data_IF_395722311688
#
_entry.id   IF_395722311688
#
_cell.length_a   1.000
_cell.length_b   1.000
_cell.length_c   1.000
_cell.angle_alpha   90.00
_cell.angle_beta   90.00
_cell.angle_gamma   90.00
#
_symmetry.space_group_name_H-M   'P 1'
#
loop_
_entity.id
_entity.type
_entity.pdbx_description
1 polymer ?
#
# COMPACT_ATOMS: atom_id res chain seq x y z
N UNK A 1 -13.20 22.55 -3.35
CA UNK A 1 -12.45 21.20 -1.97
C UNK A 1 -12.96 21.00 -0.72
N UNK A 2 -13.54 20.51 -0.11
CA UNK A 2 -13.93 20.07 1.31
C UNK A 2 -12.94 20.87 2.30
N UNK A 3 -13.16 21.62 3.53
CA UNK A 3 -12.06 21.93 4.62
C UNK A 3 -12.67 20.18 5.19
N UNK A 4 -11.72 19.91 5.60
CA UNK A 4 -11.63 18.36 6.93
C UNK A 4 -12.00 19.44 8.23
N UNK A 5 -12.43 18.64 8.92
CA UNK A 5 -13.13 19.06 10.93
C UNK A 5 -11.82 18.43 11.50
N UNK A 6 -11.74 19.12 12.43
CA UNK A 6 -10.54 19.11 13.29
C UNK A 6 -10.10 17.48 14.01
N UNK A 7 -11.05 16.71 14.18
CA UNK A 7 -11.24 15.10 13.99
C UNK A 7 -10.54 14.42 12.84
N UNK A 8 -11.07 14.80 11.70
CA UNK A 8 -10.43 14.39 10.69
C UNK A 8 -9.26 14.92 10.13
N UNK A 9 -8.63 16.14 10.52
CA UNK A 9 -7.48 16.59 10.46
C UNK A 9 -6.14 15.80 11.05
N UNK A 10 -6.90 15.62 12.30
CA UNK A 10 -6.17 14.46 13.27
C UNK A 10 -6.01 13.42 13.09
N UNK A 11 -7.27 12.58 12.27
CA UNK A 11 -7.02 10.92 12.15
C UNK A 11 -6.04 11.11 10.29
N UNK A 12 -6.37 12.45 9.85
CA UNK A 12 -5.47 12.36 8.93
C UNK A 12 -3.92 12.32 9.09
N UNK A 13 -3.45 13.16 9.94
CA UNK A 13 -1.79 13.40 10.18
C UNK A 13 -1.35 12.01 11.20
N UNK A 14 -2.13 11.44 11.56
CA UNK A 14 -1.67 10.16 12.72
C UNK A 14 -1.05 9.24 11.32
N UNK A 15 -2.49 9.17 10.53
CA UNK A 15 -2.64 8.06 9.64
C UNK A 15 -1.52 7.98 8.61
N UNK A 16 -1.39 9.70 8.20
CA UNK A 16 0.18 9.52 7.22
C UNK A 16 1.15 9.74 8.02
N UNK A 17 1.30 9.85 9.33
CA UNK A 17 3.01 9.79 10.33
C UNK A 17 2.95 8.08 10.17
N UNK A 18 1.86 7.61 10.65
CA UNK A 18 2.05 5.74 10.69
C UNK A 18 2.30 5.42 9.05
N UNK A 19 2.21 5.71 7.81
CA UNK A 19 2.32 5.32 6.30
C UNK A 19 3.72 6.02 6.48
N UNK A 20 4.27 6.87 6.57
CA UNK A 20 5.59 7.21 6.40
C UNK A 20 6.61 6.66 7.96
N UNK A 21 5.82 6.39 8.54
CA UNK A 21 7.21 5.87 9.95
C UNK A 21 7.06 4.39 8.98
N UNK A 22 6.47 3.78 8.28
CA UNK A 22 6.30 2.02 7.63
C UNK A 22 7.02 2.42 6.98
N UNK A 23 6.74 3.38 5.65
CA UNK A 23 7.70 3.29 4.23
C UNK A 23 9.52 3.56 4.80
N UNK A 24 9.45 4.43 5.55
CA UNK A 24 10.72 4.28 5.94
C UNK A 24 11.65 3.50 6.69
N UNK A 25 10.97 2.63 7.16
CA UNK A 25 11.60 1.43 7.82
C UNK A 25 11.37 0.47 7.53
N UNK A 26 10.47 0.09 6.44
CA UNK A 26 10.38 -1.43 5.60
C UNK A 26 10.32 -1.14 3.91
N UNK A 27 10.38 0.15 3.87
CA UNK A 27 10.59 0.61 2.31
C UNK A 27 11.59 1.42 2.26
N UNK A 28 12.54 1.82 2.62
CA UNK A 28 13.18 2.72 2.45
C UNK A 28 14.63 2.19 2.62
N UNK A 29 15.93 2.39 2.60
CA UNK A 29 17.62 1.84 2.47
C UNK A 29 17.52 0.96 3.77
N UNK A 30 16.77 0.54 4.01
CA UNK A 30 17.11 -0.64 5.17
C UNK A 30 17.14 -1.71 4.78
N UNK A 31 17.82 -2.48 5.59
CA UNK A 31 17.61 -4.36 5.05
C UNK A 31 15.92 -4.39 5.51
N UNK A 32 15.57 -5.39 4.25
CA UNK A 32 14.26 -5.60 4.20
C UNK A 32 14.31 -6.39 5.40
N UNK A 33 12.92 -6.64 6.86
CA UNK A 33 12.73 -7.31 7.71
C UNK A 33 13.10 -9.11 7.51
N UNK A 34 12.06 -9.46 6.00
CA UNK A 34 11.80 -10.62 5.66
C UNK A 34 11.47 -10.70 4.18
N UNK A 35 11.85 -11.81 3.45
CA UNK A 35 11.54 -11.80 2.17
C UNK A 35 9.81 -11.95 1.71
N UNK A 36 9.23 -12.78 2.46
CA UNK A 36 7.74 -12.90 2.75
C UNK A 36 6.96 -12.03 2.94
N UNK A 37 5.83 -11.92 2.77
CA UNK A 37 4.70 -11.09 3.33
C UNK A 37 4.55 -11.10 4.91
N UNK A 38 4.21 -10.17 4.66
CA UNK A 38 3.52 -9.79 6.65
C UNK A 38 2.14 -10.79 6.68
N UNK A 39 2.37 -11.95 7.80
CA UNK A 39 1.79 -12.96 8.30
C UNK A 39 0.91 -13.01 9.49
N UNK A 40 -0.10 -13.36 9.74
CA UNK A 40 -1.06 -13.24 10.98
C UNK A 40 -0.34 -14.38 12.02
N UNK A 41 0.34 -14.11 13.55
CA UNK A 41 1.05 -14.87 14.64
C UNK A 41 2.42 -15.38 13.89
N UNK A 42 2.85 -14.58 12.94
CA UNK A 42 4.45 -14.59 12.40
C UNK A 42 5.17 -13.60 13.23
N UNK A 43 6.68 -13.88 13.40
CA UNK A 43 7.47 -13.14 14.31
C UNK A 43 7.96 -11.81 12.94
N UNK A 44 7.33 -10.55 12.77
CA UNK A 44 7.50 -9.98 11.69
C UNK A 44 7.61 -8.34 12.08
N UNK A 45 8.51 -7.73 12.39
CA UNK A 45 8.57 -6.34 13.17
C UNK A 45 7.15 -5.92 12.21
N UNK A 46 6.89 -5.61 10.69
CA UNK A 46 5.94 -5.50 10.48
C UNK A 46 4.77 -5.13 10.97
N UNK A 47 3.88 -6.41 11.35
CA UNK A 47 2.89 -6.61 11.66
C UNK A 47 3.33 -6.53 13.33
N UNK A 48 3.90 -6.96 13.65
CA UNK A 48 4.95 -6.15 15.73
C UNK A 48 4.11 -4.52 15.43
N UNK A 49 4.69 -3.70 14.45
CA UNK A 49 4.57 -1.89 14.16
C UNK A 49 3.09 -1.72 14.74
N UNK A 50 2.49 -2.96 13.47
CA UNK A 50 0.36 -2.72 13.76
C UNK A 50 -0.08 -3.26 14.58
N UNK A 51 0.17 -4.01 15.81
CA UNK A 51 -0.04 -4.51 16.84
C UNK A 51 -0.11 -3.34 17.87
N UNK A 52 1.02 -2.75 17.63
CA UNK A 52 0.69 -1.11 18.85
C UNK A 52 -0.42 -0.21 18.16
N UNK A 53 -0.87 0.01 17.82
CA UNK A 53 -2.47 0.58 16.78
C UNK A 53 -3.43 -0.13 17.42
N UNK A 54 -4.40 0.62 17.94
CA UNK A 54 -5.80 0.10 18.13
C UNK A 54 -6.57 -0.40 16.79
N UNK A 55 -7.45 -1.15 16.94
CA UNK A 55 -8.07 -1.53 15.41
C UNK A 55 -8.98 -0.24 14.63
N UNK A 56 -9.36 0.62 15.27
CA UNK A 56 -9.92 1.72 14.64
C UNK A 56 -8.77 2.76 13.94
N UNK A 57 -7.62 2.59 14.39
CA UNK A 57 -6.36 3.48 13.83
C UNK A 57 -5.88 2.50 12.91
N UNK A 58 -6.14 1.22 12.90
CA UNK A 58 -4.96 0.33 11.55
C UNK A 58 -6.56 0.71 10.48
N UNK A 59 -7.51 0.32 10.71
CA UNK A 59 -8.95 0.98 9.38
C UNK A 59 -8.74 2.28 8.85
N UNK A 60 -8.66 3.06 9.94
CA UNK A 60 -7.83 4.61 9.51
C UNK A 60 -6.89 4.58 8.41
N UNK A 61 -6.04 3.90 8.92
CA UNK A 61 -4.48 3.92 8.08
C UNK A 61 -5.00 3.44 7.10
N UNK A 62 -5.66 2.22 6.97
CA UNK A 62 -5.82 0.92 5.33
C UNK A 62 -7.27 1.85 4.64
N UNK A 63 -7.69 2.69 4.92
CA UNK A 63 -8.98 3.91 4.73
C UNK A 63 -7.55 4.97 3.50
N UNK A 64 -7.00 5.58 4.44
CA UNK A 64 -6.12 6.56 3.49
C UNK A 64 -5.26 5.74 2.64
N UNK A 65 -4.85 4.56 3.17
CA UNK A 65 -3.60 3.74 2.03
C UNK A 65 -4.45 3.42 0.74
N UNK A 66 -5.82 3.02 0.83
CA UNK A 66 -6.30 2.32 -0.07
C UNK A 66 -6.65 3.89 -0.98
N UNK A 67 -7.07 5.03 -0.25
CA UNK A 67 -7.30 6.18 -1.18
C UNK A 67 -5.63 6.73 -1.79
N UNK A 68 -4.80 6.44 -1.73
CA UNK A 68 -3.82 6.37 -2.09
C UNK A 68 -2.82 5.76 -3.27
N UNK A 69 -3.53 3.99 -2.73
CA UNK A 69 -3.26 3.73 -4.08
C UNK A 69 -4.16 3.77 -5.37
N UNK A 70 -5.31 4.61 -5.12
CA UNK A 70 -6.40 4.78 -6.33
C UNK A 70 -5.98 6.42 -6.61
N UNK A 71 -5.05 6.93 -5.99
CA UNK A 71 -4.72 8.30 -6.08
C UNK A 71 -3.59 7.91 -7.33
N UNK A 72 -2.58 6.78 -6.90
CA UNK A 72 -1.36 6.07 -8.16
C UNK A 72 -1.91 5.55 -9.31
N UNK A 73 -3.15 4.57 -9.12
CA UNK A 73 -4.47 4.39 -10.45
C UNK A 73 -4.21 4.99 -11.20
N UNK A 74 -4.59 6.82 -10.73
CA UNK A 74 -5.37 7.69 -11.51
C UNK A 74 -4.72 8.48 -11.87
N UNK A 75 -3.46 8.68 -11.42
CA UNK A 75 -2.41 9.72 -12.25
C UNK A 75 -1.02 9.50 -12.15
N UNK A 76 -0.72 8.20 -11.70
CA UNK A 76 0.93 7.57 -11.78
C UNK A 76 0.48 6.53 -13.15
N UNK A 77 -0.30 5.83 -13.08
CA UNK A 77 -0.61 4.76 -14.04
C UNK A 77 -0.88 4.99 -15.90
N UNK A 78 -1.40 5.95 -15.98
CA UNK A 78 -2.31 6.86 -17.13
C UNK A 78 -1.48 6.97 -17.81
N UNK A 79 -0.47 8.07 -17.00
CA UNK A 79 0.49 8.37 -17.58
C UNK A 79 1.77 7.87 -17.68
N UNK A 80 1.97 6.35 -17.48
CA UNK A 80 3.23 4.91 -17.55
C UNK A 80 2.20 4.88 -18.86
N UNK A 81 1.19 4.29 -18.91
CA UNK A 81 0.24 3.94 -20.47
C UNK A 81 0.27 4.62 -21.20
N UNK A 82 0.16 6.19 -21.72
CA UNK A 82 -0.18 7.25 -22.27
C UNK A 82 0.02 7.20 -23.69
N UNK A 83 0.86 6.07 -24.18
CA UNK A 83 1.03 5.71 -25.42
C UNK A 83 0.43 4.61 -25.93
N UNK A 84 -0.30 3.92 -25.18
CA UNK A 84 -0.84 2.52 -25.68
C UNK A 84 -1.78 3.20 -26.20
N UNK A 85 -2.23 2.13 -27.91
CA UNK A 85 -3.47 2.18 -28.30
C UNK A 85 -4.16 1.24 -27.62
N UNK A 86 -5.80 2.18 -27.16
CA UNK A 86 -6.57 0.79 -26.54
C UNK A 86 -6.88 -0.07 -27.87
N UNK A 87 -6.83 -1.43 -27.25
CA UNK A 87 -7.22 -2.14 -28.87
C UNK A 87 -8.77 -2.92 -28.42
N UNK A 88 -9.76 -2.14 -28.66
CA UNK A 88 -10.88 -2.56 -28.62
C UNK A 88 -11.38 -4.16 -28.45
N UNK A 89 -10.53 -4.71 -28.96
CA UNK A 89 -10.30 -5.89 -29.28
C UNK A 89 -9.48 -7.28 -27.74
N UNK A 90 -9.84 -6.59 -27.33
CA UNK A 90 -8.44 -7.25 -25.91
C UNK A 90 -9.90 -8.69 -25.18
N UNK A 91 -9.25 -9.79 -25.24
CA UNK A 91 -9.83 -10.78 -24.80
C UNK A 91 -9.80 -10.84 -23.29
N UNK A 92 -10.65 -11.03 -22.64
CA UNK A 92 -11.03 -11.26 -21.06
C UNK A 92 -9.76 -11.95 -20.43
N UNK A 93 -8.90 -13.39 -21.10
CA UNK A 93 -7.81 -12.82 -20.13
C UNK A 93 -6.20 -12.23 -20.47
N UNK A 94 -6.81 -10.68 -21.84
CA UNK A 94 -5.58 -10.11 -21.87
C UNK A 94 -6.07 -9.26 -20.91
N UNK A 95 -7.51 -8.55 -20.42
CA UNK A 95 -8.07 -7.61 -19.22
C UNK A 95 -7.31 -7.99 -17.68
N UNK A 96 -7.60 -9.38 -17.94
CA UNK A 96 -6.87 -9.79 -16.47
C UNK A 96 -5.30 -9.50 -16.54
N UNK A 97 -4.71 -9.71 -17.68
CA UNK A 97 -3.12 -9.58 -17.32
C UNK A 97 -3.35 -8.45 -16.76
N UNK A 98 -3.65 -7.27 -17.60
CA UNK A 98 -3.19 -5.74 -17.69
C UNK A 98 -3.92 -5.38 -16.41
N UNK A 99 -5.21 -5.36 -15.85
CA UNK A 99 -5.28 -5.66 -14.44
C UNK A 99 -4.29 -5.88 -13.25
N UNK A 100 -3.66 -7.43 -13.52
CA UNK A 100 -2.43 -7.57 -12.79
C UNK A 100 -1.24 -6.88 -13.18
N UNK A 101 -0.89 -6.19 -13.87
CA UNK A 101 -0.02 -5.80 -14.26
C UNK A 101 0.34 -4.03 -13.56
N UNK A 102 -1.34 -3.89 -14.01
CA UNK A 102 -1.49 -1.80 -12.80
C UNK A 102 -1.65 -2.48 -11.77
N UNK A 103 -2.35 -3.32 -10.72
CA UNK A 103 -2.06 -3.25 -9.63
C UNK A 103 -0.60 -3.38 -8.73
N UNK A 104 0.21 -4.53 -10.21
CA UNK A 104 1.53 -4.68 -9.12
C UNK A 104 2.45 -3.34 -9.20
N UNK A 105 2.06 -2.67 -10.65
CA UNK A 105 2.67 -1.33 -10.53
C UNK A 105 2.03 -0.12 -9.33
N UNK A 106 0.33 -0.23 -9.48
CA UNK A 106 0.34 0.34 -7.84
C UNK A 106 0.61 -0.29 -6.88
N UNK A 107 0.88 -1.27 -6.46
CA UNK A 107 1.53 -1.66 -5.41
C UNK A 107 3.17 -1.33 -5.23
N UNK A 108 3.85 -1.43 -6.14
CA UNK A 108 5.31 -1.01 -6.34
C UNK A 108 4.99 0.67 -5.62
N UNK A 109 4.65 1.45 -6.34
CA UNK A 109 4.13 2.80 -6.12
C UNK A 109 3.86 3.53 -5.06
N UNK A 110 3.22 2.49 -4.49
CA UNK A 110 2.61 2.68 -2.97
C UNK A 110 3.43 2.06 -1.75
N UNK A 111 4.62 1.96 -2.15
CA UNK A 111 5.91 2.07 -1.13
C UNK A 111 6.71 2.77 -0.74
N UNK A 112 6.22 4.18 -1.70
CA UNK A 112 7.37 5.32 -1.49
C UNK A 112 6.70 5.88 -0.34
N UNK A 113 7.37 6.89 0.51
CA UNK A 113 7.03 7.77 1.48
C UNK A 113 5.74 8.64 0.75
N UNK A 114 5.00 9.94 1.96
CA UNK A 114 4.54 10.19 1.43
C UNK A 114 5.20 11.93 0.56
N UNK A 115 6.20 12.41 1.03
CA UNK A 115 7.17 12.76 0.23
C UNK A 115 7.73 12.95 -1.11
N UNK A 116 8.08 11.05 -0.94
CA UNK A 116 8.23 11.01 -2.20
C UNK A 116 7.29 10.86 -3.63
N UNK A 117 6.25 10.65 -2.75
CA UNK A 117 4.76 9.98 -3.86
C UNK A 117 4.56 11.93 -3.90
N UNK A 118 4.56 12.61 -3.23
CA UNK A 118 4.14 13.87 -3.35
C UNK A 118 5.54 14.83 -4.43
N UNK A 119 6.55 14.97 -4.73
CA UNK A 119 7.18 14.93 -5.12
C UNK A 119 6.87 14.56 -6.95
N UNK A 120 6.55 13.18 -6.85
CA UNK A 120 5.74 12.36 -8.36
C UNK A 120 4.40 13.38 -8.61
N UNK A 121 3.47 13.38 -7.83
CA UNK A 121 2.25 14.48 -8.30
C UNK A 121 3.03 15.67 -8.87
N UNK A 122 3.87 16.74 -8.35
CA UNK A 122 4.26 18.22 -9.00
C UNK A 122 4.77 17.68 -10.00
N UNK A 123 5.76 16.31 -10.11
CA UNK A 123 6.56 16.50 -11.35
C UNK A 123 5.95 15.99 -12.65
N UNK A 124 4.40 15.53 -12.25
CA UNK A 124 3.81 14.19 -13.77
C UNK A 124 3.92 14.83 -14.64
N UNK A 125 3.24 16.25 -14.70
CA UNK A 125 3.28 16.87 -16.01
C UNK A 125 4.34 17.67 -16.60
N UNK A 126 5.08 17.51 -15.51
CA UNK A 126 6.54 18.31 -16.24
C UNK A 126 7.72 17.27 -17.04
N UNK A 127 8.07 16.22 -16.36
CA UNK A 127 8.50 15.57 -16.87
C UNK A 127 8.21 13.91 -17.66
N UNK A 128 9.02 13.59 -18.57
CA UNK A 128 8.39 12.42 -19.32
C UNK A 128 8.44 11.07 -18.69
N UNK A 129 7.87 10.16 -19.04
CA UNK A 129 7.16 9.04 -18.26
C UNK A 129 8.63 8.30 -17.65
N UNK A 130 10.05 8.22 -18.71
CA UNK A 130 11.22 7.48 -18.83
C UNK A 130 12.19 8.08 -17.55
N UNK A 131 12.27 9.49 -17.50
CA UNK A 131 12.78 10.31 -16.75
C UNK A 131 12.11 10.18 -15.10
N UNK A 132 10.91 10.20 -15.02
CA UNK A 132 10.10 9.55 -13.93
C UNK A 132 10.77 8.24 -13.39
N UNK A 133 10.50 7.16 -13.99
CA UNK A 133 10.76 5.47 -13.61
C UNK A 133 12.48 5.86 -13.01
N UNK A 134 13.35 6.11 -14.16
CA UNK A 134 14.70 6.56 -13.89
C UNK A 134 15.07 6.79 -12.72
N UNK A 135 14.38 8.42 -12.07
CA UNK A 135 14.78 8.43 -11.00
C UNK A 135 14.57 8.05 -9.81
N UNK A 136 12.99 7.60 -9.95
CA UNK A 136 12.68 6.26 -8.81
C UNK A 136 14.04 5.14 -8.79
N UNK A 137 14.38 4.74 -9.83
CA UNK A 137 15.12 3.05 -9.92
C UNK A 137 16.52 3.92 -9.44
N UNK A 138 17.25 5.61 -9.51
CA UNK A 138 18.49 6.09 -8.75
C UNK A 138 18.42 6.05 -7.25
N UNK A 139 17.07 6.35 -7.13
CA UNK A 139 16.88 7.24 -5.42
C UNK A 139 16.54 5.68 -4.56
N UNK A 140 16.16 4.53 -5.06
CA UNK A 140 15.99 3.29 -4.70
C UNK A 140 15.98 2.06 -5.63
N UNK A 141 17.07 1.96 -5.61
CA UNK A 141 17.79 0.89 -6.07
C UNK A 141 17.30 -0.39 -6.24
N UNK A 142 16.35 -0.98 -5.00
CA UNK A 142 16.05 -2.14 -4.59
C UNK A 142 14.21 -1.73 -4.92
N UNK A 143 14.19 -0.56 -5.87
CA UNK A 143 12.71 -0.29 -5.78
C UNK A 143 11.57 -1.86 -6.44
N UNK A 144 12.16 -2.55 -7.37
CA UNK A 144 11.49 -3.34 -8.35
C UNK A 144 11.41 -4.82 -7.37
N UNK A 145 12.53 -5.06 -6.37
CA UNK A 145 12.12 -6.63 -5.54
C UNK A 145 11.32 -6.95 -5.11
N UNK A 146 10.68 -6.13 -4.78
CA UNK A 146 9.08 -6.32 -3.66
C UNK A 146 7.66 -5.33 -4.10
N UNK A 147 6.50 -5.35 -3.41
CA UNK A 147 5.89 -4.87 -3.61
C UNK A 147 5.19 -3.87 -2.10
N UNK A 148 4.35 -2.62 -2.26
CA UNK A 148 3.87 -2.38 -0.52
C UNK A 148 3.63 -3.56 0.38
N UNK A 149 3.85 -3.48 1.57
CA UNK A 149 3.61 -4.28 2.72
C UNK A 149 2.82 -3.70 3.85
N UNK A 150 2.36 -2.54 3.47
CA UNK A 150 1.38 -2.12 4.58
C UNK A 150 0.52 -2.58 4.98
N UNK A 151 -0.51 -3.35 4.00
CA UNK A 151 -1.63 -3.40 3.97
C UNK A 151 -1.68 -4.97 4.26
N UNK A 152 -0.95 -5.46 3.81
CA UNK A 152 -0.12 -7.01 4.29
C UNK A 152 -0.45 -7.00 5.83
N UNK A 153 0.64 -6.32 6.37
CA UNK A 153 0.58 -5.71 7.74
C UNK A 153 -0.46 -5.43 8.52
N UNK A 154 -0.82 -4.39 8.16
CA UNK A 154 -2.44 -3.99 8.76
C UNK A 154 -3.34 -4.96 8.62
N UNK A 155 -3.40 -5.53 7.53
CA UNK A 155 -4.41 -7.10 7.71
C UNK A 155 -4.22 -8.08 8.62
N UNK A 156 -2.92 -8.26 8.55
CA UNK A 156 -2.27 -9.40 9.50
C UNK A 156 -2.69 -8.97 11.06
N UNK A 157 -2.10 -8.01 11.47
CA UNK A 157 -2.69 -7.58 12.85
C UNK A 157 -4.18 -7.76 13.08
N UNK A 158 -5.11 -7.00 12.12
CA UNK A 158 -6.30 -7.41 12.46
C UNK A 158 -6.86 -8.45 12.22
N UNK A 159 -6.06 -9.54 11.59
CA UNK A 159 -7.02 -10.94 11.72
C UNK A 159 -6.41 -11.05 12.65
N UNK A 160 -5.37 -11.49 13.43
CA UNK A 160 -5.25 -11.78 15.16
C UNK A 160 -5.93 -11.50 15.36
N UNK A 161 -6.76 -10.40 15.80
CA UNK A 161 -7.48 -9.92 16.71
C UNK A 161 -9.25 -10.50 15.98
N UNK A 162 -9.36 -10.29 15.13
CA UNK A 162 -10.45 -10.64 14.55
C UNK A 162 -10.49 -12.09 14.91
N UNK A 163 -9.83 -13.01 14.92
CA UNK A 163 -9.84 -14.40 15.04
C UNK A 163 -9.87 -14.72 16.29
N UNK A 164 -9.23 -13.61 17.64
CA UNK A 164 -9.01 -14.30 18.51
C UNK A 164 -10.43 -13.28 19.63
N UNK A 165 -10.74 -12.41 19.54
CA UNK A 165 -11.93 -11.67 19.89
C UNK A 165 -13.18 -11.56 19.13
N UNK A 166 -13.26 -12.19 17.74
CA UNK A 166 -14.64 -12.48 17.61
C UNK A 166 -15.03 -11.19 16.58
N UNK A 167 -14.25 -10.15 16.18
CA UNK A 167 -14.40 -9.17 15.30
C UNK A 167 -15.26 -9.50 14.17
N UNK A 168 -16.67 -9.35 13.92
CA UNK A 168 -17.29 -9.85 12.39
C UNK A 168 -17.39 -8.27 11.73
N UNK A 169 -17.43 -6.99 12.22
CA UNK A 169 -17.62 -6.24 11.68
C UNK A 169 -16.35 -5.11 11.39
N UNK A 170 -16.08 -4.90 10.34
CA UNK A 170 -14.62 -4.23 9.88
C UNK A 170 -14.71 -2.95 9.04
N UNK A 171 -15.45 -2.80 8.50
CA UNK A 171 -16.49 -2.26 7.22
C UNK A 171 -16.50 -0.58 7.82
N UNK A 172 -17.41 -0.92 9.08
CA UNK A 172 -17.57 0.56 9.45
C UNK A 172 -16.49 1.61 10.46
N UNK A 173 -15.28 0.43 10.42
CA UNK A 173 -14.23 0.96 11.43
C UNK A 173 -13.35 2.01 11.76
N UNK A 174 -13.16 2.37 10.55
CA UNK A 174 -12.06 3.24 10.12
C UNK A 174 -12.61 4.12 8.52
N UNK A 175 -12.96 5.20 8.40
CA UNK A 175 -12.62 6.00 7.65
C UNK A 175 -11.99 7.41 8.56
N UNK A 176 -11.00 8.09 7.36
CA UNK A 176 -11.14 9.30 7.94
C UNK A 176 -11.60 10.65 7.90
N UNK A 177 -12.80 10.01 7.20
CA UNK A 177 -13.85 11.13 6.76
C UNK A 177 -15.04 10.71 7.15
N UNK A 178 -16.30 10.78 8.05
CA UNK A 178 -17.46 10.74 8.53
C UNK A 178 -18.19 11.21 9.76
N UNK A 179 -19.23 10.58 10.17
CA UNK A 179 -19.92 11.44 11.09
C UNK A 179 -18.83 10.55 12.75
N UNK A 180 -18.85 11.60 13.06
CA UNK A 180 -18.06 11.74 14.34
C UNK A 180 -19.08 10.39 15.85
N UNK A 181 -20.27 10.08 15.11
CA UNK A 181 -21.13 9.64 16.44
C UNK A 181 -21.18 7.61 16.02
N UNK A 182 -20.30 7.53 14.61
CA UNK A 182 -20.33 6.46 14.34
C UNK A 182 -19.24 5.78 15.00
N UNK A 183 -17.72 6.01 16.21
CA UNK A 183 -17.17 5.94 16.65
C UNK A 183 -17.18 4.56 17.58
N UNK A 184 -16.81 3.61 17.46
CA UNK A 184 -16.79 2.55 18.12
C UNK A 184 -16.09 2.73 19.04
N UNK A 185 -15.96 2.92 20.00
CA UNK A 185 -15.55 3.20 21.36
C UNK A 185 -14.47 1.48 21.53
N UNK A 186 -15.19 0.79 21.41
CA UNK A 186 -14.33 -0.71 21.91
C UNK A 186 -13.29 -0.96 20.77
N UNK A 187 -12.89 -0.25 19.67
CA UNK A 187 -11.53 -0.86 18.69
C UNK A 187 -10.68 0.21 19.26
N UNK A 188 -10.33 1.27 20.37
CA UNK A 188 -10.07 2.56 20.34
C UNK A 188 -8.90 2.17 21.28
N UNK A 189 -8.76 0.91 22.37
CA UNK A 189 -8.11 0.96 22.78
C UNK A 189 -7.34 -0.40 22.88
N UNK A 190 -7.11 -1.19 21.55
CA UNK A 190 -7.19 -2.78 21.52
C UNK A 190 -6.08 -2.70 21.29
N UNK A 191 -5.08 -1.89 21.06
CA UNK A 191 -3.49 -1.61 20.82
C UNK A 191 -2.79 -2.46 21.79
N UNK A 192 -1.68 -3.05 21.94
CA UNK A 192 -0.74 -3.85 22.40
C UNK A 192 0.58 -2.57 22.46
N UNK A 193 0.54 -2.46 23.93
CA UNK A 193 1.64 -1.45 24.02
C UNK A 193 2.99 -1.86 23.82
N UNK A 194 3.60 -3.32 24.22
CA UNK A 194 4.72 -3.73 23.54
C UNK A 194 4.40 -4.70 22.19
N UNK A 195 3.64 -4.31 21.51
CA UNK A 195 3.62 -5.06 20.11
C UNK A 195 3.44 -6.75 20.05
N UNK A 196 3.33 -7.29 21.30
CA UNK A 196 2.97 -8.23 21.69
C UNK A 196 1.53 -8.94 20.49
N UNK A 197 1.75 -10.15 20.82
CA UNK A 197 0.42 -10.90 20.20
C UNK A 197 -0.45 -10.26 20.87
N UNK A 198 -1.20 -10.45 20.85
CA UNK A 198 -3.24 -10.70 21.45
C UNK A 198 -3.35 -12.09 22.27
N UNK A 199 -3.49 -11.90 23.21
CA UNK A 199 -3.54 -13.21 23.88
C UNK A 199 -5.10 -13.93 23.42
N UNK A 200 -5.43 -14.79 23.06
CA UNK A 200 -4.60 -16.21 23.56
C UNK A 200 -3.77 -16.64 22.44
N UNK A 201 -3.00 -15.55 21.67
CA UNK A 201 -2.21 -16.10 20.29
C UNK A 201 -1.41 -16.92 20.62
N UNK A 202 -0.51 -17.46 19.74
CA UNK A 202 1.12 -17.89 20.23
C UNK A 202 1.46 -17.44 19.18
N UNK A 203 3.09 -16.68 18.94
CA UNK A 203 4.12 -16.90 17.70
C UNK A 203 4.33 -18.19 17.15
N UNK A 204 4.24 -17.71 15.55
CA UNK A 204 4.61 -19.06 14.91
C UNK A 204 5.79 -18.89 13.91
N UNK A 205 6.48 -19.68 13.50
CA UNK A 205 7.10 -19.49 12.60
C UNK A 205 7.02 -19.14 11.20
N UNK A 206 7.32 -18.28 10.41
CA UNK A 206 6.97 -17.98 8.91
C UNK A 206 7.19 -19.72 8.19
N UNK A 207 6.34 -20.17 7.28
CA UNK A 207 6.25 -21.17 6.32
C UNK A 207 7.08 -20.43 4.67
N UNK A 208 6.65 -19.67 4.59
CA UNK A 208 6.57 -18.57 3.21
C UNK A 208 7.50 -17.72 3.22
N UNK A 209 8.89 -17.41 2.14
CA UNK A 209 9.45 -16.55 2.05
C UNK A 209 9.27 -16.01 0.77
N UNK A 210 8.24 -16.02 0.06
CA UNK A 210 8.07 -15.37 -0.78
C UNK A 210 6.98 -14.04 -1.00
N UNK A 211 7.56 -12.96 -1.90
CA UNK A 211 6.94 -12.19 -1.49
C UNK A 211 6.60 -11.62 -3.24
N UNK A 212 5.71 -11.10 -3.59
CA UNK A 212 5.60 -10.47 -5.60
C UNK A 212 6.34 -10.03 -5.76
N UNK A 213 7.15 -10.01 -6.73
CA UNK A 213 8.08 -9.10 -7.61
C UNK A 213 7.30 -7.51 -7.77
N UNK A 214 7.99 -6.43 -7.24
CA UNK A 214 7.82 -4.98 -8.23
C UNK A 214 7.53 -5.31 -9.34
N UNK A 215 7.04 -3.87 -9.91
CA UNK A 215 6.50 -3.41 -11.18
C UNK A 215 6.93 -1.77 -11.44
N UNK A 216 8.26 -1.36 -12.08
CA UNK A 216 7.81 0.14 -11.75
C UNK A 216 7.12 0.74 -13.22
N UNK A 217 6.80 -0.20 -14.57
CA UNK A 217 6.46 -0.10 -15.43
C UNK A 217 7.11 0.02 -16.43
N UNK A 218 8.56 -0.04 -16.34
CA UNK A 218 9.28 0.27 -17.18
C UNK A 218 9.55 -0.79 -18.83
N UNK A 219 8.51 -1.94 -18.71
CA UNK A 219 8.50 -2.43 -20.02
C UNK A 219 7.21 -1.95 -20.75
N UNK A 220 6.42 -0.98 -20.06
CA UNK A 220 5.69 -0.25 -20.69
C UNK A 220 6.33 0.90 -21.31
N UNK A 221 7.25 1.43 -21.19
CA UNK A 221 7.86 1.94 -21.43
C UNK A 221 8.31 1.93 -23.20
N UNK A 222 9.11 0.55 -22.96
CA UNK A 222 9.64 -0.31 -23.98
C UNK A 222 9.05 -0.23 -25.23
N UNK A 223 7.92 -0.46 -24.69
CA UNK A 223 6.79 -0.86 -25.65
C UNK A 223 6.64 -0.01 -26.92
N UNK A 224 6.68 1.31 -27.28
CA UNK A 224 6.41 2.13 -27.74
C UNK A 224 7.39 2.49 -29.05
N UNK A 225 8.27 1.42 -29.27
CA UNK A 225 9.49 1.10 -30.27
C UNK A 225 9.05 0.03 -30.92
N UNK A 226 7.88 -0.94 -30.85
CA UNK A 226 7.55 -1.94 -31.79
C UNK A 226 6.83 -1.54 -33.17
N UNK A 227 7.77 -1.69 -34.56
CA UNK A 227 6.71 -1.18 -35.92
C UNK A 227 5.68 -2.32 -35.55
N UNK A 228 4.29 -1.87 -36.01
CA UNK A 228 3.52 -2.63 -36.05
C UNK A 228 3.29 -3.74 -36.98
N UNK A 229 3.94 -4.40 -37.04
CA UNK A 229 3.81 -5.88 -37.72
C UNK A 229 2.26 -6.32 -38.05
N UNK A 230 2.20 -5.59 -39.44
CA UNK A 230 0.85 -5.84 -40.37
C UNK A 230 1.08 -7.64 -40.60
N UNK A 231 0.41 -8.56 -40.03
CA UNK A 231 0.19 -9.63 -40.40
C UNK A 231 -1.09 -9.42 -41.76
#
# INVERSE_FOLDING_TARGET
CRILRDREREKLRRALYRWWLHARYFHGDGPRPRGGEPEPFVHDIRTSQMRMYSTSDLMELRALFVSVKNMIRHYIYPNLEQNMIESEDSTPLEQMIERSICERIVDTYAKLDPGELMFYFDNLYSYPRKRLVNDVNLRHPTFVHDQESLQAAIRSAVNERRWLDGIEQLEDLGSIVGDPRQVNTKFSGDGSADASIPAPGVMRRSRNDWSPPGDDGRALTERGHLPAVRI
#
